data_IF_628794151906
#
_entry.id   IF_628794151906
#
_cell.length_a   1.000
_cell.length_b   1.000
_cell.length_c   1.000
_cell.angle_alpha   90.00
_cell.angle_beta   90.00
_cell.angle_gamma   90.00
#
_symmetry.space_group_name_H-M   'P 1'
#
loop_
_entity.id
_entity.type
_entity.pdbx_description
1 polymer ?
#
# COMPACT_ATOMS: atom_id res chain seq x y z
N UNK A 1 -22.85 -31.50 20.49
CA UNK A 1 -22.65 -30.72 19.58
C UNK A 1 -22.49 -31.08 18.35
N UNK A 2 -23.04 -30.90 17.50
CA UNK A 2 -22.36 -31.20 15.69
C UNK A 2 -21.73 -31.27 15.24
N UNK A 3 -21.11 -31.47 14.78
CA UNK A 3 -19.69 -31.69 13.84
C UNK A 3 -20.12 -30.61 12.37
N UNK A 4 -21.61 -30.60 11.74
CA UNK A 4 -21.54 -29.57 10.86
C UNK A 4 -21.16 -28.25 11.40
N UNK A 5 -20.93 -28.00 12.61
CA UNK A 5 -21.04 -26.20 12.87
C UNK A 5 -20.10 -25.60 12.79
N UNK A 6 -18.93 -26.40 12.82
CA UNK A 6 -16.96 -25.73 12.90
C UNK A 6 -16.82 -25.42 11.63
N UNK A 7 -17.35 -26.61 10.89
CA UNK A 7 -17.07 -26.26 8.95
C UNK A 7 -17.56 -25.02 8.75
N UNK A 8 -18.74 -24.76 9.09
CA UNK A 8 -19.80 -23.54 8.48
C UNK A 8 -18.98 -22.00 8.67
N UNK A 9 -17.92 -21.97 10.54
CA UNK A 9 -17.75 -20.94 10.49
C UNK A 9 -16.07 -20.35 10.17
N UNK A 10 -15.47 -21.85 9.30
CA UNK A 10 -14.17 -21.56 9.10
C UNK A 10 -14.18 -20.90 7.46
N UNK A 11 -15.58 -20.81 6.70
CA UNK A 11 -15.09 -20.58 5.21
C UNK A 11 -16.31 -19.36 4.84
N UNK A 12 -16.92 -18.38 6.31
CA UNK A 12 -17.03 -17.48 6.28
C UNK A 12 -15.73 -16.23 5.67
N UNK A 13 -15.45 -16.07 5.26
CA UNK A 13 -14.51 -15.11 5.39
C UNK A 13 -15.67 -13.46 6.24
N UNK A 14 -14.70 -12.43 7.26
CA UNK A 14 -15.63 -11.31 7.22
C UNK A 14 -16.38 -10.20 6.31
N UNK A 15 -17.78 -10.76 6.62
CA UNK A 15 -18.04 -9.40 5.54
C UNK A 15 -17.70 -8.64 4.98
N UNK A 16 -17.26 -8.13 4.09
CA UNK A 16 -16.63 -6.67 3.54
C UNK A 16 -17.65 -5.84 4.14
N UNK A 17 -17.17 -4.96 5.14
CA UNK A 17 -17.64 -3.40 5.77
C UNK A 17 -17.92 -3.12 4.33
N UNK A 18 -19.21 -2.24 4.31
CA UNK A 18 -19.48 -1.15 3.93
C UNK A 18 -18.18 -0.50 3.44
N UNK A 19 -17.55 -0.15 2.23
CA UNK A 19 -17.12 1.27 1.92
C UNK A 19 -16.93 2.16 2.12
N UNK A 20 -17.30 2.65 2.74
CA UNK A 20 -17.41 4.20 3.39
C UNK A 20 -16.48 5.09 2.64
N UNK A 21 -17.07 5.30 1.29
CA UNK A 21 -15.47 6.33 0.97
C UNK A 21 -15.47 6.48 -0.40
N UNK A 22 -17.03 5.69 -1.26
CA UNK A 22 -16.84 6.09 -2.83
C UNK A 22 -17.04 7.78 -3.01
N UNK A 23 -15.79 7.95 -3.51
CA UNK A 23 -15.66 9.32 -3.92
C UNK A 23 -16.00 8.99 -5.64
N UNK A 24 -17.36 9.91 -5.84
CA UNK A 24 -17.20 9.73 -7.39
C UNK A 24 -18.73 8.65 -7.50
N UNK A 25 -19.49 8.54 -6.88
CA UNK A 25 -21.01 7.58 -7.01
C UNK A 25 -21.67 8.96 -7.74
N UNK A 26 -22.51 9.02 -8.73
CA UNK A 26 -23.42 10.21 -8.87
C UNK A 26 -24.70 9.24 -8.21
N UNK A 27 -25.38 10.21 -8.06
CA UNK A 27 -26.64 10.01 -6.65
C UNK A 27 -27.67 9.03 -7.70
N UNK A 28 -28.08 8.47 -7.08
CA UNK A 28 -29.16 7.50 -7.73
C UNK A 28 -30.25 8.09 -8.96
N UNK A 29 -30.43 9.41 -8.01
CA UNK A 29 -31.13 10.35 -8.84
C UNK A 29 -30.72 10.47 -10.20
N UNK A 30 -29.39 10.55 -10.22
CA UNK A 30 -28.58 10.90 -11.75
C UNK A 30 -28.73 9.93 -12.84
N UNK A 31 -29.80 8.78 -12.60
CA UNK A 31 -30.06 7.21 -13.18
C UNK A 31 -31.61 8.18 -14.21
N UNK A 32 -32.32 9.40 -13.45
CA UNK A 32 -32.88 9.78 -14.05
C UNK A 32 -32.87 10.51 -15.40
N UNK A 33 -31.27 11.35 -15.50
CA UNK A 33 -31.21 12.41 -16.33
C UNK A 33 -31.42 12.01 -17.83
N UNK A 34 -31.02 10.45 -18.02
CA UNK A 34 -30.64 10.55 -19.46
C UNK A 34 -32.67 10.45 -20.21
N UNK A 35 -33.82 9.93 -19.13
CA UNK A 35 -35.08 10.14 -18.90
C UNK A 35 -35.39 11.51 -19.33
N UNK A 36 -34.72 12.39 -18.50
CA UNK A 36 -35.22 13.54 -18.45
C UNK A 36 -34.71 14.60 -19.63
N UNK A 37 -33.80 14.14 -20.26
CA UNK A 37 -32.85 14.56 -20.92
C UNK A 37 -34.07 14.36 -22.67
N UNK A 38 -34.31 12.70 -22.41
CA UNK A 38 -34.80 11.77 -24.02
C UNK A 38 -36.72 12.84 -23.77
N UNK A 39 -37.20 13.14 -22.93
CA UNK A 39 -38.49 13.75 -22.42
C UNK A 39 -38.49 15.02 -23.09
N UNK A 40 -37.13 16.14 -22.48
CA UNK A 40 -36.82 16.89 -23.00
C UNK A 40 -37.43 17.30 -24.36
N UNK A 41 -36.75 16.44 -25.39
CA UNK A 41 -36.01 16.47 -26.96
C UNK A 41 -37.52 16.37 -27.43
N UNK A 42 -38.61 14.90 -26.82
CA UNK A 42 -39.57 15.06 -27.22
C UNK A 42 -40.33 16.23 -27.27
N UNK A 43 -40.73 16.94 -25.93
CA UNK A 43 -41.61 17.87 -25.96
C UNK A 43 -41.60 18.96 -26.99
N UNK A 44 -40.05 18.76 -27.01
CA UNK A 44 -39.12 20.26 -28.40
C UNK A 44 -40.10 19.77 -29.57
N UNK A 45 -39.52 18.91 -29.95
CA UNK A 45 -39.70 18.32 -31.45
C UNK A 45 -41.92 18.46 -31.33
N UNK A 46 -42.26 18.26 -30.20
CA UNK A 46 -44.02 18.48 -30.27
C UNK A 46 -44.01 19.87 -30.27
N UNK A 47 -43.32 20.79 -29.87
CA UNK A 47 -43.39 21.78 -29.91
C UNK A 47 -43.40 22.80 -31.14
N UNK A 48 -42.30 22.01 -31.77
CA UNK A 48 -41.91 23.24 -33.10
C UNK A 48 -42.21 22.43 -34.30
N UNK A 49 -42.78 21.41 -34.48
CA UNK A 49 -43.77 20.97 -35.48
C UNK A 49 -42.87 20.27 -36.19
N UNK A 50 -43.04 20.68 -38.00
CA UNK A 50 -42.35 20.53 -39.14
C UNK A 50 -41.35 21.72 -39.44
N UNK A 51 -41.12 22.91 -38.61
CA UNK A 51 -40.23 23.54 -38.95
C UNK A 51 -39.01 23.69 -39.14
N UNK A 52 -38.42 22.86 -37.78
CA UNK A 52 -37.43 22.38 -37.54
C UNK A 52 -37.07 21.01 -36.68
N UNK A 53 -36.22 19.95 -37.79
CA UNK A 53 -35.44 18.76 -37.68
C UNK A 53 -34.86 18.73 -35.98
N UNK A 54 -35.34 18.22 -34.53
CA UNK A 54 -34.75 18.08 -33.43
C UNK A 54 -34.37 16.87 -33.43
N UNK A 55 -34.89 15.92 -33.70
CA UNK A 55 -34.32 14.32 -33.81
C UNK A 55 -32.89 14.31 -33.45
N UNK A 56 -31.80 14.77 -34.30
CA UNK A 56 -30.64 14.16 -34.03
C UNK A 56 -30.13 14.86 -32.59
N UNK A 57 -31.03 15.39 -31.64
CA UNK A 57 -30.42 15.89 -30.35
C UNK A 57 -30.51 14.82 -29.91
N UNK A 58 -31.68 13.60 -29.89
CA UNK A 58 -31.47 12.25 -29.15
C UNK A 58 -30.33 11.06 -29.01
N UNK A 59 -29.17 11.40 -29.69
CA UNK A 59 -28.06 10.60 -29.89
C UNK A 59 -27.09 11.20 -28.84
N UNK A 60 -27.34 12.25 -27.82
CA UNK A 60 -26.89 12.94 -26.83
C UNK A 60 -27.71 11.61 -25.39
N UNK A 61 -28.91 10.94 -25.58
CA UNK A 61 -29.59 10.64 -24.55
C UNK A 61 -28.35 9.01 -24.25
N UNK A 62 -28.13 8.18 -25.47
CA UNK A 62 -27.32 6.95 -24.85
C UNK A 62 -25.87 7.61 -24.07
N UNK A 63 -25.65 8.51 -24.65
CA UNK A 63 -23.69 8.93 -24.44
C UNK A 63 -24.10 9.54 -22.62
N UNK A 64 -25.27 10.16 -22.24
CA UNK A 64 -25.24 10.19 -20.90
C UNK A 64 -25.75 9.15 -20.17
N UNK A 65 -26.52 8.38 -20.54
CA UNK A 65 -26.76 6.88 -20.00
C UNK A 65 -25.31 5.96 -19.90
N UNK A 66 -24.08 6.16 -20.76
CA UNK A 66 -23.00 5.66 -20.76
C UNK A 66 -21.86 6.48 -19.63
N UNK A 67 -22.47 7.79 -19.19
CA UNK A 67 -21.53 8.80 -18.18
C UNK A 67 -22.18 8.47 -16.44
N UNK A 68 -23.75 8.59 -16.56
CA UNK A 68 -24.47 8.06 -15.09
C UNK A 68 -24.28 6.46 -14.48
N UNK A 69 -24.20 5.53 -15.44
CA UNK A 69 -24.23 4.35 -14.85
C UNK A 69 -23.05 3.53 -15.06
N UNK A 70 -22.81 2.72 -14.08
CA UNK A 70 -22.19 1.41 -14.14
C UNK A 70 -22.07 0.71 -14.65
N UNK A 71 -23.38 0.29 -14.84
CA UNK A 71 -23.86 -0.83 -15.17
C UNK A 71 -23.77 -0.99 -16.85
N UNK A 72 -22.95 -2.19 -17.44
CA UNK A 72 -23.18 -2.31 -18.70
C UNK A 72 -24.39 -2.19 -19.89
N UNK A 73 -24.73 -2.75 -19.01
CA UNK A 73 -26.65 -2.59 -20.10
C UNK A 73 -27.33 -1.18 -20.61
N UNK A 74 -27.20 -0.76 -19.35
CA UNK A 74 -27.64 0.75 -19.23
C UNK A 74 -27.94 1.44 -20.27
N UNK A 75 -26.45 2.14 -20.67
CA UNK A 75 -26.86 2.58 -21.86
C UNK A 75 -27.24 2.52 -23.12
N UNK A 76 -26.91 0.47 -23.23
CA UNK A 76 -27.89 -0.19 -24.53
C UNK A 76 -29.20 -0.14 -24.36
N UNK A 77 -29.92 -0.26 -23.10
CA UNK A 77 -31.20 -0.20 -22.77
C UNK A 77 -32.29 1.27 -23.18
N UNK A 78 -31.04 2.20 -22.84
CA UNK A 78 -31.49 3.48 -22.90
C UNK A 78 -31.45 3.87 -24.26
N UNK A 79 -30.44 3.48 -25.25
CA UNK A 79 -30.34 3.38 -26.59
C UNK A 79 -31.63 2.77 -27.28
N UNK A 80 -32.32 1.35 -26.46
CA UNK A 80 -33.02 1.11 -27.84
C UNK A 80 -34.47 1.71 -27.18
N UNK A 81 -34.75 2.88 -26.02
CA UNK A 81 -35.41 3.49 -25.95
C UNK A 81 -35.88 5.44 -26.92
N UNK A 82 -34.45 5.44 -27.27
CA UNK A 82 -34.30 6.10 -27.57
C UNK A 82 -34.49 5.93 -29.01
N UNK A 83 -34.29 5.15 -29.74
CA UNK A 83 -34.44 4.70 -31.11
C UNK A 83 -36.30 4.75 -31.19
N UNK A 84 -36.88 3.82 -30.10
CA UNK A 84 -38.13 3.86 -30.03
C UNK A 84 -39.32 5.14 -30.07
N UNK A 85 -38.17 6.04 -29.15
CA UNK A 85 -38.90 7.65 -29.62
C UNK A 85 -38.57 7.89 -30.29
N UNK A 86 -37.38 8.03 -31.19
CA UNK A 86 -36.87 8.68 -32.67
C UNK A 86 -38.23 8.32 -33.85
N UNK A 87 -38.21 7.31 -33.88
CA UNK A 87 -39.13 6.47 -34.77
C UNK A 87 -40.69 6.75 -34.39
N UNK A 88 -41.08 6.61 -33.00
CA UNK A 88 -42.05 7.46 -33.11
C UNK A 88 -42.30 9.10 -33.24
N UNK A 89 -41.67 9.71 -33.46
CA UNK A 89 -41.30 11.02 -33.07
C UNK A 89 -41.58 11.36 -35.40
N UNK A 90 -40.54 10.36 -36.07
CA UNK A 90 -40.29 9.77 -37.70
C UNK A 90 -42.15 9.71 -38.00
N UNK A 91 -42.26 9.03 -37.42
CA UNK A 91 -43.72 8.18 -37.74
C UNK A 91 -45.01 9.20 -37.49
N UNK A 92 -45.14 10.60 -36.83
CA UNK A 92 -45.98 11.19 -36.37
C UNK A 92 -45.64 12.45 -37.82
N UNK A 93 -44.47 12.78 -37.93
CA UNK A 93 -44.03 14.11 -38.81
C UNK A 93 -44.03 13.31 -40.06
N UNK A 94 -43.92 12.05 -40.43
CA UNK A 94 -44.36 11.07 -41.78
C UNK A 94 -42.75 11.44 -42.48
N UNK A 95 -42.02 11.58 -41.47
CA UNK A 95 -40.46 12.09 -42.09
C UNK A 95 -39.71 10.58 -41.91
N UNK A 96 -40.25 9.48 -42.04
CA UNK A 96 -39.53 7.73 -42.15
C UNK A 96 -38.68 7.91 -43.64
N UNK A 97 -38.48 8.55 -44.27
CA UNK A 97 -38.39 8.08 -45.78
C UNK A 97 -37.03 9.26 -45.95
N UNK A 98 -36.79 10.29 -44.59
CA UNK A 98 -35.57 11.25 -44.83
C UNK A 98 -34.64 10.60 -44.24
N UNK A 99 -33.23 11.14 -45.13
CA UNK A 99 -31.65 10.84 -45.04
C UNK A 99 -31.74 11.19 -43.52
N UNK A 100 -32.23 12.54 -43.23
CA UNK A 100 -32.42 12.55 -41.58
C UNK A 100 -32.78 11.69 -40.27
N UNK A 101 -33.71 10.79 -40.40
CA UNK A 101 -34.10 9.85 -39.67
C UNK A 101 -33.42 8.55 -40.27
N UNK A 102 -32.68 8.40 -41.01
CA UNK A 102 -32.06 6.97 -41.30
C UNK A 102 -30.83 7.46 -40.59
N UNK A 103 -29.94 8.94 -40.43
CA UNK A 103 -28.42 8.90 -40.20
C UNK A 103 -28.82 9.26 -38.55
N UNK A 104 -29.98 9.39 -38.07
CA UNK A 104 -30.15 9.68 -36.62
C UNK A 104 -30.22 8.13 -35.96
N UNK A 105 -30.92 7.49 -36.42
CA UNK A 105 -30.49 5.69 -36.37
C UNK A 105 -29.35 5.18 -35.84
N UNK A 106 -28.72 5.54 -36.96
CA UNK A 106 -27.19 5.02 -37.17
C UNK A 106 -26.63 5.31 -36.11
N UNK A 107 -26.46 7.22 -36.45
CA UNK A 107 -25.83 7.95 -35.03
C UNK A 107 -26.49 7.22 -33.48
N UNK A 108 -27.68 7.06 -32.99
CA UNK A 108 -27.74 6.68 -31.74
C UNK A 108 -27.49 5.56 -31.59
N UNK A 109 -27.82 4.41 -32.64
CA UNK A 109 -26.63 3.28 -32.65
C UNK A 109 -25.67 2.89 -32.35
N UNK A 110 -24.67 3.79 -32.92
CA UNK A 110 -22.97 3.64 -32.60
C UNK A 110 -23.09 4.32 -31.25
N UNK A 111 -23.66 5.10 -31.01
CA UNK A 111 -23.54 6.04 -28.87
C UNK A 111 -23.64 4.76 -28.36
N UNK A 112 -24.69 4.30 -28.51
CA UNK A 112 -25.29 3.08 -27.73
C UNK A 112 -24.36 2.36 -27.56
N UNK A 113 -23.58 1.98 -28.82
CA UNK A 113 -22.70 0.95 -28.70
C UNK A 113 -21.44 1.38 -28.19
N UNK A 114 -21.13 2.76 -28.85
CA UNK A 114 -19.67 3.38 -27.57
C UNK A 114 -19.75 3.28 -26.55
N UNK A 115 -20.86 3.64 -25.97
CA UNK A 115 -21.45 3.38 -24.57
C UNK A 115 -21.58 2.09 -24.08
N UNK A 116 -21.89 1.25 -24.37
CA UNK A 116 -21.65 -0.39 -23.73
C UNK A 116 -20.50 -0.54 -24.10
N UNK A 117 -19.77 -0.79 -25.08
CA UNK A 117 -18.23 -0.99 -25.00
C UNK A 117 -17.43 -0.34 -24.21
N UNK A 118 -17.61 1.20 -23.72
CA UNK A 118 -16.98 1.96 -22.98
C UNK A 118 -16.95 1.32 -21.50
N UNK A 119 -18.19 1.43 -20.95
CA UNK A 119 -18.95 0.70 -19.69
C UNK A 119 -17.96 -0.93 -19.52
N UNK A 120 -18.34 -1.70 -20.35
CA UNK A 120 -17.65 -2.60 -20.24
C UNK A 120 -16.53 -2.75 -19.99
N UNK A 121 -15.31 -1.80 -20.44
CA UNK A 121 -14.26 -1.75 -20.38
C UNK A 121 -13.41 -1.09 -19.45
N UNK A 122 -14.19 -0.28 -19.15
CA UNK A 122 -14.51 0.70 -17.58
C UNK A 122 -14.34 -0.34 -16.47
N UNK A 123 -15.39 -1.15 -16.25
CA UNK A 123 -15.89 -2.73 -15.81
C UNK A 123 -14.90 -3.56 -15.49
N UNK A 124 -13.87 -3.82 -16.75
CA UNK A 124 -13.22 -5.13 -16.89
C UNK A 124 -11.94 -4.40 -15.92
N UNK A 125 -11.72 -2.88 -16.11
CA UNK A 125 -10.48 -2.58 -15.60
C UNK A 125 -10.56 -2.23 -13.94
N UNK A 126 -11.48 -2.01 -13.65
CA UNK A 126 -11.88 -1.86 -12.31
C UNK A 126 -11.96 -3.01 -11.60
N UNK A 127 -12.64 -4.48 -12.40
CA UNK A 127 -12.33 -5.69 -11.70
C UNK A 127 -10.55 -5.98 -11.66
N UNK A 128 -9.89 -5.44 -12.94
CA UNK A 128 -8.59 -6.02 -13.03
C UNK A 128 -7.81 -5.36 -11.85
N UNK A 129 -8.25 -4.11 -11.42
CA UNK A 129 -7.36 -3.51 -10.14
C UNK A 129 -7.91 -3.77 -8.99
N UNK A 130 -9.20 -4.20 -8.85
CA UNK A 130 -9.07 -4.94 -7.47
C UNK A 130 -9.19 -6.42 -7.55
N UNK A 131 -9.19 -7.41 -8.18
CA UNK A 131 -8.29 -8.18 -8.09
C UNK A 131 -6.81 -8.33 -7.87
N UNK A 132 -5.59 -7.42 -8.62
CA UNK A 132 -4.71 -7.41 -8.34
C UNK A 132 -3.98 -6.62 -7.15
N UNK A 133 -5.07 -5.56 -6.99
CA UNK A 133 -5.04 -5.38 -5.34
C UNK A 133 -5.34 -6.15 -4.33
N UNK A 134 -6.15 -6.93 -4.23
CA UNK A 134 -6.48 -8.41 -2.89
C UNK A 134 -5.41 -9.22 -3.60
N UNK A 135 -4.72 -9.68 -4.33
CA UNK A 135 -3.47 -10.53 -4.90
C UNK A 135 -2.49 -10.11 -4.08
N UNK A 136 -1.84 -8.76 -4.33
CA UNK A 136 -1.44 -8.02 -3.40
C UNK A 136 -0.98 -7.95 -1.97
N UNK A 137 -2.05 -7.44 -1.34
CA UNK A 137 -2.46 -7.54 0.09
C UNK A 137 -2.32 -9.03 0.68
N UNK A 138 -2.95 -10.12 -0.23
CA UNK A 138 -2.53 -11.61 0.46
C UNK A 138 -0.87 -11.50 0.30
N UNK A 139 -0.23 -11.23 -0.90
CA UNK A 139 1.23 -11.68 -0.38
C UNK A 139 1.85 -10.92 0.23
N UNK A 140 2.17 -9.71 0.43
CA UNK A 140 2.05 -9.06 1.73
C UNK A 140 2.23 -9.34 3.13
N UNK A 141 0.49 -9.92 2.97
CA UNK A 141 0.63 -10.55 4.38
C UNK A 141 1.10 -11.87 5.05
N UNK A 142 1.36 -12.54 3.68
CA UNK A 142 2.04 -13.95 3.47
C UNK A 142 3.98 -13.36 3.84
N UNK A 143 4.31 -12.31 3.10
CA UNK A 143 5.92 -11.38 3.19
C UNK A 143 6.18 -11.16 4.70
N UNK A 144 5.58 -10.38 5.10
CA UNK A 144 5.26 -9.83 6.40
C UNK A 144 5.26 -11.14 7.53
N UNK A 145 6.36 -11.04 8.26
CA UNK A 145 6.25 -12.09 9.22
C UNK A 145 5.91 -11.56 10.41
N UNK A 146 5.03 -12.13 11.52
CA UNK A 146 4.78 -11.34 12.90
C UNK A 146 6.05 -11.49 13.35
N UNK A 147 6.32 -10.55 14.17
CA UNK A 147 7.25 -10.25 14.82
C UNK A 147 6.98 -10.94 16.53
N UNK A 148 7.74 -12.11 16.89
CA UNK A 148 7.68 -12.16 18.27
C UNK A 148 7.79 -10.89 19.31
N UNK A 149 7.14 -11.25 20.35
CA UNK A 149 7.29 -10.11 21.00
C UNK A 149 8.54 -10.23 22.12
N UNK A 150 9.66 -11.31 21.96
CA UNK A 150 11.17 -11.13 22.62
C UNK A 150 11.53 -12.08 21.40
N UNK A 151 12.78 -11.36 21.37
CA UNK A 151 13.54 -11.70 20.35
C UNK A 151 15.81 -11.83 20.59
N UNK A 152 16.34 -12.62 21.00
CA UNK A 152 17.01 -12.56 21.75
C UNK A 152 16.92 -12.11 23.06
N UNK A 153 18.30 -10.64 22.69
CA UNK A 153 18.23 -9.73 23.71
C UNK A 153 17.83 -8.78 23.75
N UNK A 154 16.36 -9.03 22.87
CA UNK A 154 15.07 -7.60 22.51
C UNK A 154 14.26 -7.81 23.05
N UNK A 155 13.43 -7.01 23.53
CA UNK A 155 12.05 -7.11 23.41
C UNK A 155 11.27 -6.12 21.86
N UNK A 156 10.45 -6.97 21.22
CA UNK A 156 10.45 -6.09 19.98
C UNK A 156 8.50 -6.16 19.68
N UNK A 157 7.97 -5.04 19.01
CA UNK A 157 6.56 -4.71 18.30
C UNK A 157 6.72 -4.06 17.58
N UNK A 158 5.92 -4.44 16.30
CA UNK A 158 5.60 -3.97 15.24
C UNK A 158 4.55 -3.19 15.66
N UNK A 159 3.72 -2.01 14.49
CA UNK A 159 3.04 -1.25 14.27
C UNK A 159 2.49 -1.10 12.48
N UNK A 160 1.76 -2.15 12.02
CA UNK A 160 1.88 -1.04 10.63
C UNK A 160 0.05 -0.92 10.08
N UNK A 161 -0.13 0.16 9.32
CA UNK A 161 -0.81 0.63 8.72
C UNK A 161 -0.98 0.77 7.25
N UNK A 162 -1.82 0.31 6.64
CA UNK A 162 -2.03 0.50 5.17
C UNK A 162 -2.97 1.52 5.12
N UNK A 163 -2.51 2.59 4.04
CA UNK A 163 -3.37 3.58 3.63
C UNK A 163 -4.55 3.53 2.72
N UNK A 164 -5.90 3.79 3.43
CA UNK A 164 -6.90 3.56 2.43
C UNK A 164 -7.58 3.98 1.15
N UNK A 165 -6.20 4.77 0.97
CA UNK A 165 -6.79 5.49 -0.59
C UNK A 165 -6.03 4.95 -1.78
N UNK A 166 -7.29 4.64 -1.93
CA UNK A 166 -7.28 3.66 -3.09
C UNK A 166 -6.91 2.69 -4.15
N UNK A 167 -5.74 2.23 -4.07
CA UNK A 167 -5.01 0.90 -4.47
C UNK A 167 -3.28 0.76 -3.95
N UNK A 168 -2.98 1.62 -3.59
CA UNK A 168 -1.42 1.68 -3.37
C UNK A 168 -1.02 0.60 -2.23
N UNK A 169 -0.11 -0.52 -2.85
CA UNK A 169 -0.06 -1.61 -2.39
C UNK A 169 1.36 -1.03 -2.40
N UNK A 170 1.65 -0.47 -0.81
CA UNK A 170 2.97 0.36 -0.22
C UNK A 170 3.79 -0.97 -0.23
N UNK A 171 5.21 0.06 -0.26
CA UNK A 171 6.61 -0.75 -0.59
C UNK A 171 7.12 -0.66 0.96
N UNK A 172 6.36 -0.63 1.95
CA UNK A 172 6.95 -0.88 3.44
C UNK A 172 7.38 -2.33 3.67
N UNK A 173 8.68 -2.43 4.21
CA UNK A 173 8.83 -3.85 4.81
C UNK A 173 9.71 -3.54 5.97
N UNK A 174 9.63 -4.65 6.91
CA UNK A 174 10.25 -5.09 7.98
C UNK A 174 10.19 -6.44 8.06
N UNK A 175 11.46 -6.63 8.80
CA UNK A 175 11.55 -7.83 10.14
C UNK A 175 12.81 -8.01 10.78
N UNK A 176 12.72 -8.68 11.77
CA UNK A 176 13.22 -8.97 12.88
C UNK A 176 13.89 -10.59 13.02
N UNK A 177 15.16 -10.84 13.37
CA UNK A 177 15.35 -12.31 12.69
C UNK A 177 16.72 -12.27 14.79
N UNK A 178 16.64 -13.79 14.91
CA UNK A 178 17.52 -13.63 15.59
C UNK A 178 18.81 -14.67 14.99
N UNK A 179 20.01 -14.14 15.34
CA UNK A 179 21.19 -14.83 14.21
C UNK A 179 22.18 -15.03 15.70
N UNK A 180 23.73 -15.85 15.50
CA UNK A 180 24.24 -15.95 15.83
C UNK A 180 25.52 -14.91 15.97
N UNK A 181 25.29 -13.27 15.25
CA UNK A 181 25.91 -12.30 15.45
C UNK A 181 24.59 -11.08 16.31
N UNK A 182 23.52 -11.80 16.73
CA UNK A 182 22.84 -10.52 17.61
C UNK A 182 21.60 -10.84 16.71
N UNK A 183 20.91 -9.56 17.21
CA UNK A 183 19.21 -10.01 17.09
C UNK A 183 19.35 -8.48 15.59
N UNK A 184 18.78 -9.22 14.23
CA UNK A 184 18.88 -8.25 13.54
C UNK A 184 17.34 -7.55 13.06
N UNK A 185 17.70 -6.44 12.79
CA UNK A 185 16.23 -5.63 12.14
C UNK A 185 16.69 -5.20 10.91
N UNK A 186 15.64 -5.10 9.59
CA UNK A 186 15.48 -4.23 8.93
C UNK A 186 14.07 -3.73 8.60
N UNK A 187 14.04 -2.23 8.06
CA UNK A 187 13.16 -1.40 7.72
C UNK A 187 13.16 -0.69 6.59
N UNK A 188 12.65 -0.81 6.02
CA UNK A 188 12.23 0.11 4.83
C UNK A 188 11.02 0.20 3.98
N UNK A 189 11.17 1.63 2.94
CA UNK A 189 10.72 1.55 1.79
C UNK A 189 10.52 1.11 0.52
N UNK A 190 10.11 0.71 -0.37
CA UNK A 190 10.15 0.54 -1.93
C UNK A 190 9.42 1.31 -2.16
N UNK A 191 10.25 2.31 -3.18
CA UNK A 191 9.47 3.20 -4.05
C UNK A 191 8.98 2.90 -5.44
N UNK A 192 8.22 2.53 -5.28
CA UNK A 192 7.57 1.76 -6.34
C UNK A 192 5.68 1.36 -6.39
N UNK A 193 5.19 0.82 -7.27
CA UNK A 193 3.76 0.59 -6.87
C UNK A 193 3.01 -0.84 -7.29
N UNK A 194 1.92 -1.14 -6.77
CA UNK A 194 1.44 -2.41 -7.36
C UNK A 194 2.13 -3.46 -6.90
N UNK A 195 2.08 -4.68 -8.28
CA UNK A 195 3.03 -5.87 -8.03
C UNK A 195 4.13 -5.43 -7.96
N UNK A 196 4.87 -4.85 -8.50
CA UNK A 196 6.53 -4.75 -8.62
C UNK A 196 7.08 -4.40 -7.39
N UNK A 197 6.57 -3.75 -6.54
CA UNK A 197 7.08 -3.34 -5.32
C UNK A 197 6.89 -4.18 -4.45
N UNK A 198 5.90 -5.48 -4.45
CA UNK A 198 5.40 -6.75 -3.46
C UNK A 198 6.85 -7.65 -3.90
N UNK A 199 7.08 -7.96 -5.26
CA UNK A 199 8.30 -8.85 -5.64
C UNK A 199 10.01 -7.87 -5.26
N UNK A 200 10.53 -7.01 -5.59
CA UNK A 200 11.02 -6.05 -5.08
C UNK A 200 11.28 -6.19 -3.27
N UNK A 201 9.99 -6.15 -2.91
CA UNK A 201 10.06 -6.31 -1.28
C UNK A 201 10.49 -7.62 -0.97
N UNK A 202 10.40 -8.76 -1.09
CA UNK A 202 10.07 -10.23 -1.00
C UNK A 202 11.98 -10.72 -1.05
N UNK A 203 12.33 -10.02 -2.47
CA UNK A 203 13.48 -10.33 -3.15
C UNK A 203 14.64 -9.75 -1.69
N UNK A 204 14.36 -8.45 -1.46
CA UNK A 204 14.96 -7.83 -0.19
C UNK A 204 14.80 -8.56 0.92
N UNK A 205 13.72 -8.84 1.51
CA UNK A 205 13.28 -9.60 2.81
C UNK A 205 13.81 -10.96 2.48
N UNK A 206 13.99 -11.73 1.23
CA UNK A 206 14.46 -12.86 1.33
C UNK A 206 16.13 -13.31 0.88
N UNK A 207 16.64 -11.89 0.74
CA UNK A 207 18.19 -11.59 1.15
C UNK A 207 18.25 -11.30 2.25
N UNK A 208 17.42 -10.64 3.06
CA UNK A 208 17.97 -10.10 4.25
C UNK A 208 17.97 -11.34 5.32
N UNK A 209 17.06 -12.89 5.13
CA UNK A 209 16.60 -13.43 6.08
C UNK A 209 17.76 -14.37 5.80
N UNK A 210 18.42 -14.69 4.60
CA UNK A 210 19.83 -15.55 4.38
C UNK A 210 20.44 -14.72 4.72
N UNK A 211 21.31 -13.34 4.66
CA UNK A 211 22.48 -12.64 4.69
C UNK A 211 22.98 -12.73 6.21
N UNK A 212 21.36 -12.08 6.76
CA UNK A 212 21.62 -11.95 7.82
C UNK A 212 21.94 -12.73 9.02
N UNK A 213 21.98 -14.25 8.53
CA UNK A 213 22.78 -15.43 9.26
C UNK A 213 24.10 -15.53 8.72
N UNK A 214 24.50 -15.13 7.62
CA UNK A 214 26.01 -15.65 7.14
C UNK A 214 26.60 -14.75 7.19
N UNK A 215 26.42 -13.38 7.49
CA UNK A 215 27.76 -12.60 7.08
C UNK A 215 27.43 -11.68 8.47
N UNK A 216 28.77 -11.61 8.88
CA UNK A 216 29.08 -11.27 10.56
C UNK A 216 29.09 -9.44 10.53
N UNK A 217 29.15 -8.58 9.24
CA UNK A 217 28.93 -7.46 9.27
C UNK A 217 28.16 -6.73 8.73
N UNK A 218 27.27 -5.53 8.91
CA UNK A 218 25.99 -5.24 8.55
C UNK A 218 25.99 -4.16 7.07
N UNK A 219 26.98 -3.83 6.97
CA UNK A 219 28.15 -3.40 5.45
C UNK A 219 27.20 -4.37 4.34
N UNK A 220 27.93 -5.76 5.07
CA UNK A 220 28.13 -6.71 3.82
C UNK A 220 26.33 -7.10 3.74
N UNK A 221 25.78 -7.09 4.27
CA UNK A 221 24.34 -7.77 4.39
C UNK A 221 23.39 -6.23 3.80
N UNK A 222 24.08 -5.02 4.03
CA UNK A 222 23.47 -4.53 2.44
C UNK A 222 23.86 -4.42 1.40
N UNK A 223 25.13 -5.07 1.21
CA UNK A 223 25.62 -5.13 -0.08
C UNK A 223 25.17 -6.89 -0.93
N UNK A 224 24.76 -7.65 0.06
CA UNK A 224 23.97 -8.88 -0.39
C UNK A 224 22.51 -8.21 -0.75
N UNK A 225 22.14 -7.59 -0.10
CA UNK A 225 20.44 -6.88 -0.34
C UNK A 225 20.57 -6.19 -1.57
N UNK A 226 21.72 -5.05 -1.87
CA UNK A 226 21.66 -4.85 -3.00
C UNK A 226 21.90 -5.51 -4.34
N UNK A 227 22.54 -6.13 -4.40
CA UNK A 227 23.36 -7.82 -5.52
C UNK A 227 21.65 -8.33 -5.72
N UNK A 228 20.61 -8.74 -4.59
CA UNK A 228 19.81 -9.64 -4.90
C UNK A 228 18.53 -8.14 -5.19
N UNK A 229 18.31 -7.03 -4.94
CA UNK A 229 17.70 -6.33 -5.43
C UNK A 229 17.60 -6.18 -7.12
N UNK A 230 19.46 -5.79 -7.76
CA UNK A 230 19.55 -5.51 -8.80
C UNK A 230 19.14 -6.87 -9.69
N UNK A 231 19.35 -8.20 -9.24
CA UNK A 231 19.33 -9.32 -9.62
C UNK A 231 17.56 -9.22 -9.98
N UNK A 232 16.59 -8.95 -8.75
CA UNK A 232 14.99 -8.83 -8.74
C UNK A 232 14.74 -7.56 -9.98
N UNK A 233 15.41 -6.84 -10.41
CA UNK A 233 15.20 -5.24 -11.07
C UNK A 233 15.38 -5.51 -12.63
N UNK A 234 16.83 -6.64 -12.20
CA UNK A 234 17.18 -6.59 -14.43
C UNK A 234 16.91 -8.40 -14.96
N UNK A 235 16.41 -8.89 -13.90
CA UNK A 235 16.20 -10.54 -14.62
C UNK A 235 14.78 -10.15 -15.29
N UNK A 236 13.51 -9.79 -14.97
CA UNK A 236 11.88 -9.63 -14.96
C UNK A 236 12.41 -8.14 -16.23
N UNK A 237 12.75 -8.44 -17.52
CA UNK A 237 12.26 -7.80 -18.16
C UNK A 237 10.73 -7.01 -19.02
N UNK A 238 10.94 -6.30 -17.60
CA UNK A 238 9.62 -5.49 -17.23
C UNK A 238 10.14 -3.87 -18.22
N UNK A 239 9.07 -3.78 -19.12
CA UNK A 239 9.51 -2.50 -20.30
C UNK A 239 8.35 -1.48 -18.95
N UNK A 240 9.40 -0.64 -18.26
CA UNK A 240 8.36 0.51 -17.31
C UNK A 240 9.41 0.47 -15.72
N UNK A 241 10.35 -0.47 -15.67
CA UNK A 241 11.01 0.00 -14.32
C UNK A 241 12.17 0.99 -14.15
N UNK A 242 12.02 1.99 -14.52
CA UNK A 242 13.71 3.21 -15.16
C UNK A 242 13.49 3.61 -13.27
N UNK A 243 13.24 3.40 -12.78
CA UNK A 243 13.20 4.15 -11.21
C UNK A 243 12.49 3.23 -9.95
N UNK A 244 12.82 1.87 -9.59
CA UNK A 244 12.34 1.18 -8.55
C UNK A 244 13.75 1.10 -7.79
N UNK A 245 13.69 1.47 -6.58
CA UNK A 245 14.97 1.26 -5.18
C UNK A 245 14.06 1.42 -4.54
N UNK A 246 15.04 0.78 -3.28
CA UNK A 246 14.74 0.48 -1.84
C UNK A 246 15.25 1.69 -0.73
N UNK A 247 14.41 2.79 0.04
CA UNK A 247 15.22 2.91 1.05
C UNK A 247 15.14 2.00 2.05
N UNK A 248 16.44 1.61 3.22
CA UNK A 248 16.51 0.90 4.13
C UNK A 248 17.38 1.03 5.24
N UNK A 249 17.15 0.96 6.34
CA UNK A 249 18.06 0.77 7.38
C UNK A 249 18.28 -0.45 8.30
N UNK A 250 19.26 -1.29 8.51
CA UNK A 250 19.58 -2.13 9.38
C UNK A 250 20.39 -1.54 10.27
N UNK A 251 19.72 -2.84 11.91
CA UNK A 251 20.16 -2.35 13.04
C UNK A 251 20.61 -3.80 13.08
N UNK A 252 21.20 -4.19 14.39
CA UNK A 252 22.24 -5.25 14.79
C UNK A 252 22.48 -5.02 16.45
N UNK A 253 21.84 -5.68 16.80
CA UNK A 253 22.08 -5.87 18.40
C UNK A 253 22.60 -6.45 18.97
N UNK A 254 23.99 -6.99 19.79
CA UNK A 254 24.65 -7.44 20.29
C UNK A 254 24.28 -7.89 21.61
N UNK A 255 24.81 -9.40 22.42
CA UNK A 255 24.19 -9.48 23.57
C UNK A 255 24.59 -8.36 24.02
N UNK A 256 25.79 -7.70 24.12
CA UNK A 256 26.45 -7.05 25.17
C UNK A 256 26.18 -5.98 24.48
N UNK A 257 24.97 -5.39 24.08
CA UNK A 257 24.28 -3.78 24.01
C UNK A 257 25.15 -3.04 23.17
N UNK A 258 26.67 -3.85 21.96
CA UNK A 258 26.61 -2.80 20.81
C UNK A 258 25.65 -2.92 20.09
N UNK A 259 24.84 -1.65 19.49
CA UNK A 259 24.20 -1.70 18.17
C UNK A 259 25.13 -1.14 17.03
N UNK A 260 24.82 -1.90 16.38
CA UNK A 260 25.23 -1.27 14.67
C UNK A 260 24.01 -0.80 13.86
N UNK A 261 24.25 0.04 13.24
CA UNK A 261 22.99 0.72 12.31
C UNK A 261 24.02 1.07 10.82
N UNK A 262 23.12 0.21 9.76
CA UNK A 262 23.46 0.91 8.53
C UNK A 262 22.49 1.33 7.65
N UNK A 263 22.53 2.50 7.28
CA UNK A 263 21.27 3.01 7.12
C UNK A 263 21.64 3.97 5.30
N UNK A 264 20.54 3.15 4.52
CA UNK A 264 20.66 3.13 2.69
C UNK A 264 19.35 4.12 2.48
N UNK A 265 19.44 5.62 2.73
CA UNK A 265 19.08 6.37 2.14
C UNK A 265 17.11 6.50 2.94
N UNK A 266 17.00 6.00 4.38
CA UNK A 266 15.94 5.73 4.74
C UNK A 266 15.98 6.67 5.79
N UNK A 267 14.83 7.23 6.74
CA UNK A 267 14.44 7.68 7.90
C UNK A 267 15.72 7.12 8.92
N UNK A 268 15.94 8.29 9.66
CA UNK A 268 17.40 7.92 10.71
C UNK A 268 16.56 7.63 12.33
N UNK A 269 17.03 6.44 12.54
CA UNK A 269 16.00 5.65 13.78
C UNK A 269 16.53 6.39 14.85
N UNK A 270 15.17 6.70 15.74
CA UNK A 270 15.20 7.23 17.12
C UNK A 270 15.45 6.66 18.26
N UNK A 271 16.41 6.85 18.65
CA UNK A 271 16.80 6.35 20.33
C UNK A 271 16.32 7.02 21.33
N UNK A 272 16.11 6.06 22.19
CA UNK A 272 15.08 6.72 23.39
C UNK A 272 15.62 6.22 24.50
N UNK A 273 16.32 6.97 25.55
CA UNK A 273 16.87 6.50 26.81
C UNK A 273 16.62 7.06 27.87
N UNK A 274 15.88 6.63 28.51
CA UNK A 274 15.01 7.13 29.40
C UNK A 274 13.83 8.66 28.95
N UNK A 275 14.42 9.53 29.27
CA UNK A 275 12.86 10.33 28.87
C UNK A 275 13.74 11.27 27.47
N UNK A 276 15.17 10.84 26.85
CA UNK A 276 16.11 11.59 26.07
C UNK A 276 15.91 10.84 24.78
N UNK A 277 15.47 11.68 23.94
CA UNK A 277 15.42 11.56 22.86
C UNK A 277 16.82 11.98 21.41
N UNK A 278 17.47 10.75 20.81
CA UNK A 278 18.23 10.69 20.12
C UNK A 278 18.17 10.47 18.31
N UNK A 279 17.93 11.46 17.30
CA UNK A 279 17.94 10.61 15.78
C UNK A 279 19.39 10.09 15.96
N UNK A 280 19.93 9.27 15.84
CA UNK A 280 20.66 8.06 15.33
C UNK A 280 21.26 8.43 13.87
N UNK A 281 21.63 9.88 13.90
CA UNK A 281 22.03 10.36 12.33
C UNK A 281 22.96 9.73 12.32
N UNK A 282 23.90 9.44 10.55
CA UNK A 282 24.86 9.12 10.41
C UNK A 282 25.28 10.05 9.80
N UNK A 283 26.56 10.08 10.06
CA UNK A 283 27.84 11.41 9.03
C UNK A 283 27.42 10.90 7.81
N UNK A 284 27.54 10.17 7.26
CA UNK A 284 27.50 9.62 5.58
C UNK A 284 26.53 8.89 5.71
N UNK A 285 26.00 8.50 4.62
CA UNK A 285 24.96 7.89 4.00
C UNK A 285 25.03 7.50 2.78
N UNK A 286 24.47 6.55 2.32
CA UNK A 286 24.60 5.72 0.95
C UNK A 286 22.90 6.15 0.75
N UNK A 287 22.69 6.29 -1.00
CA UNK A 287 21.85 6.43 -1.46
C UNK A 287 20.77 4.93 -1.29
N UNK A 288 20.06 5.14 -1.47
CA UNK A 288 18.52 4.22 -1.47
C UNK A 288 19.62 2.99 -2.54
N UNK A 289 19.18 1.61 -2.25
CA UNK A 289 19.89 0.50 -2.97
C UNK A 289 19.06 0.36 -4.57
N UNK A 290 19.48 0.41 -5.25
CA UNK A 290 18.73 0.00 -6.85
C UNK A 290 19.61 1.49 -7.35
N UNK A 291 20.05 2.15 -7.17
CA UNK A 291 20.74 3.75 -7.61
C UNK A 291 22.19 3.34 -7.64
N UNK A 292 22.92 2.54 -6.89
CA UNK A 292 24.56 2.48 -7.10
C UNK A 292 24.37 1.35 -7.95
N UNK A 293 25.30 0.79 -8.52
CA UNK A 293 26.01 -0.77 -8.73
C UNK A 293 26.09 -1.93 -7.73
N UNK A 294 25.36 -2.55 -7.62
CA UNK A 294 25.82 -3.43 -6.27
C UNK A 294 27.12 -3.98 -5.85
N UNK A 295 27.85 -3.48 -6.53
CA UNK A 295 29.14 -3.17 -6.72
C UNK A 295 30.34 -2.26 -5.35
N UNK A 296 29.55 -1.10 -5.56
CA UNK A 296 29.84 0.06 -4.74
C UNK A 296 28.78 0.13 -3.63
N UNK A 297 28.49 -0.75 -3.22
CA UNK A 297 27.42 -0.86 -2.01
C UNK A 297 28.13 -0.91 -0.89
N UNK A 298 28.69 0.20 -0.48
CA UNK A 298 29.14 0.13 0.95
C UNK A 298 28.98 0.83 2.17
N UNK A 299 27.77 0.91 2.74
CA UNK A 299 27.36 2.05 3.90
C UNK A 299 28.28 1.80 4.81
N UNK A 300 28.57 2.65 5.49
CA UNK A 300 29.37 2.85 6.68
C UNK A 300 28.35 2.31 8.00
N UNK A 301 29.29 1.74 8.93
CA UNK A 301 28.95 1.17 10.01
C UNK A 301 28.93 2.00 11.25
N UNK A 302 27.75 2.28 11.72
CA UNK A 302 27.67 3.23 12.98
C UNK A 302 27.55 2.17 14.12
N UNK A 303 28.34 2.85 15.59
CA UNK A 303 28.30 1.62 16.61
C UNK A 303 27.47 2.79 17.81
N UNK A 304 26.77 2.02 18.41
CA UNK A 304 26.03 2.61 19.57
C UNK A 304 25.64 1.59 20.24
N UNK A 305 26.30 1.99 22.39
CA UNK A 305 26.06 1.65 23.07
C UNK A 305 24.83 1.61 23.53
N UNK A 306 24.11 0.23 23.29
CA UNK A 306 22.28 0.30 24.41
C UNK A 306 22.68 0.00 25.57
N UNK A 307 21.81 0.44 26.48
CA UNK A 307 21.57 0.62 28.30
C UNK A 307 20.35 -0.73 28.19
N UNK A 308 19.98 -1.35 29.34
CA UNK A 308 19.01 -1.94 29.49
C UNK A 308 18.11 -1.00 29.78
N UNK A 309 17.34 -1.32 28.68
CA UNK A 309 15.56 -0.49 28.79
C UNK A 309 15.73 0.52 27.72
N UNK A 310 16.88 0.72 26.68
CA UNK A 310 16.77 1.60 25.95
C UNK A 310 16.27 1.30 24.75
N UNK A 311 15.54 2.25 23.88
CA UNK A 311 14.27 1.87 23.05
C UNK A 311 15.10 2.22 21.69
N UNK A 312 14.76 1.64 20.61
CA UNK A 312 15.25 2.29 19.36
C UNK A 312 14.39 1.67 18.52
N UNK A 313 13.45 3.38 17.83
CA UNK A 313 12.65 3.08 16.55
C UNK A 313 12.77 3.31 15.64
N UNK A 314 12.92 2.33 14.87
CA UNK A 314 12.16 2.22 13.37
C UNK A 314 11.37 2.65 12.49
N UNK A 315 11.33 3.64 11.63
CA UNK A 315 9.97 3.44 11.19
C UNK A 315 10.45 4.15 9.66
N UNK A 316 8.66 4.35 8.45
CA UNK A 316 8.87 4.71 7.45
C UNK A 316 8.21 6.13 7.49
N UNK A 317 8.62 6.72 6.12
CA UNK A 317 8.40 8.11 5.92
C UNK A 317 6.97 7.97 6.17
N UNK A 318 5.84 7.30 6.20
CA UNK A 318 4.53 7.48 5.94
C UNK A 318 4.42 8.13 7.62
N UNK A 319 4.81 7.68 8.66
CA UNK A 319 4.62 8.23 9.85
C UNK A 319 5.10 9.66 9.98
N UNK A 320 6.36 10.07 9.52
CA UNK A 320 6.78 11.31 9.54
C UNK A 320 6.19 12.47 8.46
N UNK A 321 5.95 12.11 7.50
CA UNK A 321 4.96 12.32 6.33
C UNK A 321 3.77 12.93 6.52
N UNK A 322 3.03 12.42 7.59
CA UNK A 322 1.89 12.04 8.17
C UNK A 322 1.49 13.85 8.06
N UNK A 323 0.47 14.59 7.69
CA UNK A 323 -0.03 15.55 7.80
C UNK A 323 -1.28 16.14 8.07
N UNK A 324 -1.30 17.16 9.38
CA UNK A 324 -2.39 17.96 9.83
C UNK A 324 -3.60 18.54 8.95
N UNK A 325 -4.26 18.95 8.77
CA UNK A 325 -5.51 19.91 8.06
C UNK A 325 -4.36 20.66 7.67
N UNK A 326 -3.54 21.67 8.89
CA UNK A 326 -2.78 22.73 8.06
C UNK A 326 -1.66 22.50 7.23
N UNK A 327 -1.52 21.12 7.05
CA UNK A 327 -0.12 20.08 6.25
C UNK A 327 1.19 20.17 6.66
N UNK A 328 1.07 20.40 8.35
CA UNK A 328 2.25 20.41 9.30
C UNK A 328 2.57 18.88 9.43
N UNK A 329 3.79 18.51 9.09
CA UNK A 329 4.36 17.11 9.16
C UNK A 329 4.24 17.04 10.71
N UNK A 330 4.06 15.25 10.80
CA UNK A 330 4.14 14.71 12.63
C UNK A 330 5.24 14.79 13.18
N UNK A 331 5.01 15.68 14.72
CA UNK A 331 6.60 15.46 15.17
C UNK A 331 6.93 14.15 16.13
N UNK A 332 7.34 13.32 15.10
CA UNK A 332 7.93 12.23 15.64
C UNK A 332 8.62 12.43 16.81
N UNK A 333 9.93 12.99 16.86
CA UNK A 333 10.93 12.98 17.61
C UNK A 333 10.53 13.97 18.72
N UNK A 334 9.28 14.47 18.78
CA UNK A 334 8.92 15.51 20.25
C UNK A 334 7.59 14.80 20.91
N UNK A 335 6.98 13.51 20.20
CA UNK A 335 6.10 12.93 20.86
C UNK A 335 6.30 11.56 21.49
N UNK A 336 7.41 10.94 20.42
CA UNK A 336 7.58 9.42 21.17
C UNK A 336 7.74 9.48 22.38
N UNK A 337 8.88 10.43 23.07
CA UNK A 337 9.08 10.15 24.63
C UNK A 337 7.65 10.24 25.27
N UNK A 338 6.52 11.00 25.31
CA UNK A 338 5.01 10.93 25.79
C UNK A 338 4.73 9.56 25.49
N UNK A 339 4.90 8.76 24.61
CA UNK A 339 4.46 7.75 24.71
C UNK A 339 4.85 6.46 24.80
N UNK A 340 6.33 6.62 24.99
CA UNK A 340 7.02 5.15 25.59
C UNK A 340 6.95 4.84 26.96
N UNK A 341 5.75 5.05 27.57
CA UNK A 341 5.57 3.67 28.96
C UNK A 341 5.12 2.39 28.49
N UNK A 342 5.75 1.68 29.50
CA UNK A 342 4.51 0.37 29.12
C UNK A 342 5.66 -0.81 28.34
N UNK A 343 4.88 -1.86 27.97
CA UNK A 343 5.60 -2.48 26.75
C UNK A 343 5.71 -2.20 25.58
N UNK A 344 6.56 -2.61 24.46
CA UNK A 344 7.01 -1.89 23.25
C UNK A 344 5.54 -2.01 22.19
N UNK A 345 4.36 -3.09 22.54
CA UNK A 345 3.63 -2.76 21.76
C UNK A 345 2.40 -1.93 22.09
N UNK A 346 2.40 -1.47 23.36
CA UNK A 346 1.60 -0.53 23.78
C UNK A 346 1.81 0.88 23.60
N UNK A 347 3.35 0.93 23.17
CA UNK A 347 3.97 2.22 22.86
C UNK A 347 3.88 2.32 21.40
N UNK A 348 3.21 1.77 21.01
CA UNK A 348 3.56 2.18 19.28
C UNK A 348 1.89 1.82 18.83
N UNK A 349 0.95 1.37 19.71
CA UNK A 349 -0.46 1.66 19.47
C UNK A 349 -0.81 3.21 19.78
N UNK A 350 -0.47 3.24 21.49
CA UNK A 350 -0.34 4.49 21.44
C UNK A 350 0.32 6.11 20.33
N UNK A 351 1.31 5.50 20.04
CA UNK A 351 2.25 6.23 18.99
C UNK A 351 1.19 6.48 17.85
N UNK A 352 0.87 5.49 17.11
CA UNK A 352 -0.35 5.31 15.75
C UNK A 352 -1.58 6.14 16.70
N UNK A 353 -1.98 5.84 17.39
CA UNK A 353 -3.17 6.45 18.16
C UNK A 353 -2.90 8.53 17.94
N UNK A 354 -2.12 8.60 18.76
CA UNK A 354 -1.56 9.86 18.18
C UNK A 354 -1.22 10.49 16.98
N UNK A 355 -0.86 9.54 16.02
CA UNK A 355 -0.30 10.05 14.35
C UNK A 355 -1.92 10.29 13.54
N UNK A 356 -3.10 9.24 14.19
CA UNK A 356 -4.24 9.33 13.45
C UNK A 356 -5.27 10.28 13.94
N UNK A 357 -4.87 10.79 15.17
CA UNK A 357 -5.36 12.25 16.09
C UNK A 357 -4.76 13.35 15.67
N UNK A 358 -3.70 13.78 15.40
CA UNK A 358 -2.82 14.67 14.17
C UNK A 358 -3.25 14.57 12.84
N UNK A 359 -3.67 13.56 12.30
CA UNK A 359 -3.93 13.89 11.15
C UNK A 359 -5.47 14.10 10.70
N UNK A 360 -6.50 12.97 11.89
CA UNK A 360 -7.89 14.14 11.89
C UNK A 360 -8.46 13.09 10.48
N UNK A 361 -7.83 12.51 10.04
CA UNK A 361 -8.70 11.72 8.73
C UNK A 361 -7.65 10.46 8.69
N UNK A 362 -7.50 9.37 7.55
CA UNK A 362 -7.00 8.46 7.51
C UNK A 362 -5.43 8.88 6.61
N UNK A 363 -4.71 8.24 7.23
CA UNK A 363 -3.32 8.04 6.49
C UNK A 363 -3.29 8.72 5.12
N UNK A 364 -2.35 8.99 4.27
CA UNK A 364 -2.03 9.28 2.97
C UNK A 364 -1.40 8.17 2.38
N UNK A 365 -0.04 7.78 3.30
CA UNK A 365 0.81 7.03 2.64
C UNK A 365 0.84 5.18 3.74
N UNK A 366 1.60 4.14 3.82
CA UNK A 366 1.72 3.32 4.38
C UNK A 366 2.09 3.75 5.22
N UNK A 367 2.16 3.02 6.74
CA UNK A 367 2.91 3.65 7.52
C UNK A 367 3.85 2.34 8.79
N UNK A 368 5.09 2.07 8.36
CA UNK A 368 5.43 1.09 9.22
C UNK A 368 6.58 1.31 10.57
N UNK A 369 5.78 0.74 11.71
CA UNK A 369 7.05 1.21 12.72
C UNK A 369 7.46 0.15 13.58
N UNK A 370 8.36 -0.20 13.97
CA UNK A 370 9.42 -1.00 14.40
C UNK A 370 9.90 -0.49 15.78
N UNK A 371 9.64 -1.36 17.06
CA UNK A 371 10.64 -0.97 18.20
C UNK A 371 11.03 -1.59 18.84
N UNK A 372 12.23 -1.67 18.91
CA UNK A 372 13.46 -2.63 19.52
C UNK A 372 13.56 -2.13 21.01
N UNK A 373 13.32 -2.87 22.01
CA UNK A 373 13.82 -2.67 23.74
C UNK A 373 14.65 -3.50 24.24
N UNK A 374 16.20 -3.44 24.33
CA UNK A 374 17.43 -4.13 24.74
C UNK A 374 16.92 -4.17 25.91
N UNK A 375 17.06 -5.71 26.49
CA UNK A 375 16.48 -6.49 27.23
C UNK A 375 17.70 -7.29 27.88
N UNK A 376 19.03 -7.09 28.43
CA UNK A 376 19.81 -7.84 28.23
C UNK A 376 19.52 -9.34 29.16
N UNK A 377 20.21 -10.14 29.01
CA UNK A 377 19.84 -11.28 29.91
C UNK A 377 19.89 -11.14 31.38
N UNK A 378 19.57 -11.46 32.67
CA UNK A 378 20.06 -11.00 34.04
C UNK A 378 21.26 -11.42 33.65
N UNK A 379 22.27 -10.91 34.53
CA UNK A 379 23.69 -10.75 34.98
C UNK A 379 24.46 -12.25 35.16
N UNK A 380 23.38 -13.22 36.04
CA UNK A 380 23.61 -14.43 36.68
C UNK A 380 23.61 -15.59 35.51
N UNK A 381 23.46 -15.53 34.23
CA UNK A 381 23.94 -16.56 33.03
C UNK A 381 25.30 -16.27 32.32
N UNK A 382 26.40 -14.87 32.37
CA UNK A 382 27.29 -14.88 31.97
C UNK A 382 28.82 -15.28 32.90
N UNK A 383 28.25 -15.57 34.18
CA UNK A 383 29.48 -16.43 34.90
C UNK A 383 29.30 -17.76 35.24
N UNK A 384 29.23 -18.95 33.91
CA UNK A 384 29.55 -20.18 33.64
C UNK A 384 31.72 -20.04 33.17
N UNK A 385 32.53 -20.26 34.08
CA UNK A 385 33.67 -20.73 33.27
C UNK A 385 33.58 -21.92 32.80
N UNK A 386 34.31 -21.23 31.50
CA UNK A 386 34.86 -22.51 30.75
C UNK A 386 35.53 -23.27 31.13
N UNK A 387 35.45 -24.35 32.39
CA UNK A 387 36.70 -25.16 32.76
C UNK A 387 36.67 -25.88 31.36
N UNK A 388 37.48 -25.44 30.83
CA UNK A 388 39.16 -26.37 30.14
C UNK A 388 39.20 -28.21 30.88
N UNK A 389 38.38 -28.88 30.25
CA UNK A 389 38.69 -30.40 30.64
C UNK A 389 39.71 -30.49 30.06
N UNK A 390 41.17 -30.42 30.10
CA UNK A 390 42.32 -31.49 29.83
C UNK A 390 41.98 -32.62 30.62
N UNK A 391 41.71 -33.70 29.64
CA UNK A 391 41.90 -34.89 29.60
C UNK A 391 43.14 -35.35 29.29
N UNK A 392 44.02 -36.10 30.23
CA UNK A 392 45.62 -36.57 30.16
C UNK A 392 44.86 -37.72 30.06
N UNK A 393 45.43 -38.25 28.97
CA UNK A 393 45.70 -39.66 28.76
C UNK A 393 47.25 -39.90 29.38
N UNK A 394 46.89 -41.30 30.64
CA UNK A 394 47.65 -41.84 31.05
C UNK A 394 47.64 -43.90 30.12
#
# INVERSE_FOLDING_TARGET
MSATGWIRERFTGPAPAPASGATGTWPRTALALPFLGMALIVVLDYLSGTEVTVEPALTAVPALAAVVSRRTWYPFVIGLCTEAAAFLMAFRSDALHESVHAASVIAILLVATIGWVSATLRLRQERALADAQLVASIARRVLLRPVPERVGTVRAAVHYEAAAAHARIGGDLYEVVNTRHGVRAVVGDVRGKGLGAVETAAAVLGAFREAAHQEPALDRVAGWLAVSLDRALHENDHPGVEEEFVTLVLIGVRPDGSAEIVNCGHPAPLLLRGSQVAALELAETVPPLGVLDPADVRPPVHRVPLLGGDRVLLFTDGVIEARDRAGTFYPLAERFPRCADGHPADVLQRLHEDVVRHVGRQLGDDAAMLLLQYDPPPASILQLPQQAGVLTRH
#
